data_IF_087653168638
#
_entry.id   IF_087653168638
#
_cell.length_a   1.000
_cell.length_b   1.000
_cell.length_c   1.000
_cell.angle_alpha   90.00
_cell.angle_beta   90.00
_cell.angle_gamma   90.00
#
_symmetry.space_group_name_H-M   'P 1'
#
loop_
_entity.id
_entity.type
_entity.pdbx_description
1 polymer ?
#
# COMPACT_ATOMS: atom_id res chain seq x y z
N UNK A 1 1.78 -1.13 -6.55
CA UNK A 1 2.72 -2.49 -6.43
C UNK A 1 4.03 -2.37 -6.87
N UNK A 2 3.94 -2.17 -7.76
CA UNK A 2 5.28 -2.23 -8.25
C UNK A 2 6.19 -0.97 -7.93
N UNK A 3 7.09 -1.23 -7.53
CA UNK A 3 8.34 0.09 -7.28
C UNK A 3 7.44 0.70 -6.01
N UNK A 4 6.49 0.34 -5.27
CA UNK A 4 6.51 0.85 -3.89
C UNK A 4 7.22 -0.52 -2.58
N UNK A 5 6.11 -2.09 -3.16
CA UNK A 5 6.38 -3.05 -2.67
C UNK A 5 6.87 -4.05 -3.43
N UNK A 6 7.01 -3.87 -4.34
CA UNK A 6 8.08 -5.11 -5.12
C UNK A 6 8.74 -3.94 -6.21
N UNK A 7 10.27 -4.78 -6.17
CA UNK A 7 11.30 -4.06 -7.43
C UNK A 7 10.88 -4.66 -8.61
N UNK A 8 11.72 -4.25 -9.18
CA UNK A 8 11.86 -4.40 -11.00
C UNK A 8 12.11 -6.17 -11.27
N UNK A 9 13.30 -6.51 -10.06
CA UNK A 9 13.36 -7.69 -10.11
C UNK A 9 12.51 -9.42 -9.21
N UNK A 10 11.21 -8.67 -9.17
CA UNK A 10 10.14 -9.23 -8.10
C UNK A 10 10.53 -9.26 -6.83
N UNK A 11 11.63 -9.05 -6.22
CA UNK A 11 11.59 -9.00 -4.78
C UNK A 11 10.87 -8.21 -3.81
N UNK A 12 10.70 -8.66 -2.64
CA UNK A 12 9.84 -7.38 -1.40
C UNK A 12 10.45 -6.92 -1.43
N UNK A 13 10.20 -5.35 -1.53
CA UNK A 13 11.25 -4.26 -0.33
C UNK A 13 11.09 -4.64 0.72
N UNK A 14 12.28 -4.18 1.52
CA UNK A 14 12.50 -4.62 3.29
C UNK A 14 12.09 -4.00 4.02
N UNK A 15 11.05 -4.77 5.21
CA UNK A 15 10.51 -4.09 6.33
C UNK A 15 8.86 -4.79 5.74
N UNK A 16 8.49 -4.46 4.55
CA UNK A 16 7.04 -4.65 4.16
C UNK A 16 6.00 -5.43 4.99
N UNK A 17 6.79 -6.87 4.89
CA UNK A 17 6.10 -7.77 6.01
C UNK A 17 6.03 -7.38 7.14
N UNK A 18 7.06 -6.62 8.07
CA UNK A 18 7.23 -6.64 9.42
C UNK A 18 6.30 -5.37 9.33
N UNK A 19 6.09 -4.76 7.93
CA UNK A 19 5.36 -3.16 8.53
C UNK A 19 3.62 -3.85 8.49
N UNK A 20 3.71 -4.59 7.29
CA UNK A 20 2.09 -4.84 7.66
C UNK A 20 1.45 -5.59 8.59
N UNK A 21 2.81 -6.55 8.80
CA UNK A 21 1.93 -7.23 9.76
C UNK A 21 1.58 -5.74 11.24
N UNK A 22 2.67 -5.05 11.82
CA UNK A 22 2.31 -4.07 12.85
C UNK A 22 0.97 -3.24 12.53
N UNK A 23 0.76 -2.62 11.12
CA UNK A 23 -0.59 -2.37 10.49
C UNK A 23 -1.56 -2.85 10.87
N UNK A 24 -1.87 -4.29 10.76
CA UNK A 24 -2.52 -5.12 11.05
C UNK A 24 -3.06 -5.16 12.62
N UNK A 25 -2.15 -5.30 13.54
CA UNK A 25 -1.60 -5.25 14.80
C UNK A 25 -2.68 -4.09 15.57
N UNK A 26 -2.49 -3.23 14.40
CA UNK A 26 -2.63 -1.79 15.35
C UNK A 26 -3.96 -1.28 14.93
N UNK A 27 -4.96 -2.63 14.12
CA UNK A 27 -6.33 -2.77 13.81
C UNK A 27 -6.50 -1.53 12.15
N UNK A 28 -5.52 -1.42 11.68
CA UNK A 28 -5.58 -1.02 10.53
C UNK A 28 -6.02 -2.15 9.11
N UNK A 29 -7.13 -1.70 8.27
CA UNK A 29 -7.11 -2.63 7.02
C UNK A 29 -6.26 -2.35 6.18
N UNK A 30 -5.48 -3.22 5.85
CA UNK A 30 -4.37 -3.11 4.41
C UNK A 30 -5.30 -4.07 3.21
N UNK A 31 -5.23 -2.44 1.93
CA UNK A 31 -4.88 -3.65 0.63
C UNK A 31 -4.04 -3.12 -0.39
N UNK A 32 -3.99 -3.94 -1.29
CA UNK A 32 -3.12 -3.66 -2.41
C UNK A 32 -3.70 -3.37 -3.63
N UNK A 33 -3.57 -2.52 -4.20
CA UNK A 33 -3.58 -2.23 -5.70
C UNK A 33 -2.25 -1.66 -6.48
N UNK A 34 -2.51 -2.15 -7.79
CA UNK A 34 -1.50 -1.83 -8.76
C UNK A 34 -2.18 -1.37 -10.12
N UNK A 35 -1.88 -0.45 -10.65
CA UNK A 35 -2.01 0.25 -11.91
C UNK A 35 -2.14 -0.65 -13.32
N UNK A 36 -0.97 -1.90 -13.32
CA UNK A 36 -0.53 -2.78 -14.49
C UNK A 36 -0.76 -3.89 -13.73
N UNK A 37 -1.28 -4.74 -14.78
CA UNK A 37 -1.51 -6.74 -14.86
C UNK A 37 -2.43 -7.06 -14.19
N UNK A 38 -3.51 -6.17 -13.86
CA UNK A 38 -4.76 -6.35 -12.96
C UNK A 38 -4.77 -6.67 -11.64
N UNK A 39 -5.53 -7.70 -11.35
CA UNK A 39 -5.44 -7.86 -9.88
C UNK A 39 -4.58 -9.13 -9.25
N UNK A 40 -3.36 -8.69 -8.41
CA UNK A 40 -2.31 -9.69 -8.53
C UNK A 40 -2.13 -10.50 -7.09
N UNK A 41 -3.15 -11.31 -6.69
CA UNK A 41 -3.47 -12.13 -5.46
C UNK A 41 -1.90 -12.93 -5.57
N UNK A 42 -1.93 -13.58 -6.69
CA UNK A 42 -0.67 -14.48 -6.71
C UNK A 42 0.73 -13.97 -6.25
N UNK A 43 1.01 -12.47 -6.53
CA UNK A 43 2.54 -12.09 -6.52
C UNK A 43 2.05 -11.55 -4.38
N UNK A 44 0.77 -11.23 -4.03
CA UNK A 44 0.88 -11.26 -2.24
C UNK A 44 1.01 -12.51 -1.95
N UNK A 45 0.73 -13.38 -2.48
CA UNK A 45 1.03 -15.00 -1.79
C UNK A 45 2.41 -15.47 -1.92
N UNK A 46 2.52 -15.18 -3.10
CA UNK A 46 4.36 -15.54 -2.80
C UNK A 46 5.19 -14.25 -2.13
N UNK A 47 5.23 -13.09 -1.88
CA UNK A 47 5.27 -12.48 -1.07
C UNK A 47 5.51 -12.67 0.48
N UNK A 48 4.55 -13.91 0.67
CA UNK A 48 3.73 -14.09 2.37
C UNK A 48 2.86 -12.99 2.71
N UNK A 49 2.08 -12.22 2.26
CA UNK A 49 1.77 -11.10 2.78
C UNK A 49 -0.08 -11.40 2.91
N UNK A 50 -0.33 -12.35 1.94
CA UNK A 50 -1.87 -12.66 2.30
C UNK A 50 -2.83 -12.28 3.74
N UNK A 51 -2.03 -13.20 4.72
CA UNK A 51 -2.53 -13.31 6.09
C UNK A 51 -2.51 -11.29 6.67
N UNK A 52 -2.19 -10.57 6.26
CA UNK A 52 -2.32 -9.26 6.47
C UNK A 52 -3.30 -8.48 5.34
N UNK A 53 -3.38 -9.29 3.86
CA UNK A 53 -3.89 -8.23 3.43
C UNK A 53 -5.30 -8.48 3.01
N UNK A 54 -6.15 -7.51 3.03
CA UNK A 54 -8.11 -7.68 3.24
C UNK A 54 -8.28 -7.92 1.57
N UNK A 55 -7.32 -7.24 0.94
CA UNK A 55 -8.48 -7.72 -0.97
C UNK A 55 -6.90 -6.75 -1.56
N UNK A 56 -7.08 -7.26 -2.99
CA UNK A 56 -6.66 -7.08 -4.04
C UNK A 56 -7.06 -6.75 -5.00
N UNK A 57 -6.79 -5.42 -5.55
CA UNK A 57 -7.55 -4.59 -6.42
C UNK A 57 -6.55 -3.49 -7.66
N UNK A 58 -7.35 -3.42 -8.79
CA UNK A 58 -6.79 -2.40 -9.72
C UNK A 58 -6.73 -0.98 -8.62
N UNK A 59 -6.34 -0.48 -9.55
CA UNK A 59 -5.92 0.58 -8.85
C UNK A 59 -6.10 2.28 -10.01
N UNK A 60 -6.83 2.58 -9.55
CA UNK A 60 -7.25 3.81 -10.52
C UNK A 60 -6.51 4.73 -10.92
N UNK A 61 -6.04 5.31 -12.37
CA UNK A 61 -4.70 5.97 -12.98
C UNK A 61 -5.49 7.55 -13.29
N UNK A 62 -6.92 7.97 -13.00
CA UNK A 62 -7.57 8.71 -13.47
C UNK A 62 -8.93 9.10 -12.50
N UNK A 63 -9.36 10.11 -12.55
CA UNK A 63 -10.71 10.35 -11.79
C UNK A 63 -10.80 9.48 -10.66
N UNK A 64 -10.26 9.64 -9.75
CA UNK A 64 -9.29 8.81 -8.58
C UNK A 64 -10.49 8.45 -8.01
N UNK A 65 -11.83 9.30 -7.52
CA UNK A 65 -12.97 8.85 -6.48
C UNK A 65 -13.62 8.10 -7.25
N UNK A 66 -14.77 8.30 -8.51
CA UNK A 66 -15.38 7.62 -9.70
C UNK A 66 -14.14 6.34 -9.95
N UNK A 67 -13.02 6.68 -10.15
CA UNK A 67 -12.61 5.33 -10.13
C UNK A 67 -12.36 4.10 -8.99
N UNK A 68 -12.74 4.55 -8.38
CA UNK A 68 -12.69 3.23 -6.93
C UNK A 68 -13.89 2.45 -7.23
N UNK A 69 -14.61 3.03 -7.43
CA UNK A 69 -15.61 2.52 -8.24
C UNK A 69 -15.45 0.81 -9.00
N UNK A 70 -14.93 1.84 -10.73
CA UNK A 70 -14.55 1.57 -11.72
C UNK A 70 -13.87 0.01 -11.52
N UNK A 71 -13.02 0.24 -10.55
CA UNK A 71 -11.68 -0.91 -9.96
C UNK A 71 -12.50 -1.99 -8.76
N UNK A 72 -13.30 -1.79 -8.51
CA UNK A 72 -13.89 -2.77 -7.64
C UNK A 72 -13.32 -2.29 -6.06
N UNK A 73 -12.82 -1.18 -5.89
CA UNK A 73 -12.07 -1.24 -4.35
C UNK A 73 -13.28 -0.93 -3.63
N UNK A 74 -13.68 -1.46 -2.40
CA UNK A 74 -14.69 -1.52 -1.66
C UNK A 74 -14.45 -0.51 -1.36
N UNK A 75 -14.07 0.11 -0.34
CA UNK A 75 -13.41 1.41 0.55
C UNK A 75 -12.78 2.58 0.13
N UNK A 76 -12.90 3.91 0.25
CA UNK A 76 -12.16 5.08 0.25
C UNK A 76 -11.05 5.15 1.23
N UNK A 77 -9.69 5.62 0.51
CA UNK A 77 -8.40 5.29 1.65
C UNK A 77 -8.41 6.28 2.21
N UNK A 78 -7.86 5.87 3.34
CA UNK A 78 -7.53 7.12 4.89
C UNK A 78 -5.93 8.08 4.36
N UNK A 79 -4.89 6.62 3.72
CA UNK A 79 -3.95 6.52 4.21
C UNK A 79 -3.68 5.75 2.48
N UNK A 80 -2.73 6.58 1.96
CA UNK A 80 -1.96 5.81 0.17
C UNK A 80 -0.58 6.03 0.24
N UNK A 81 -0.21 4.82 0.11
CA UNK A 81 1.58 4.63 0.00
C UNK A 81 2.32 4.29 -1.30
N UNK A 82 2.27 5.06 -2.23
CA UNK A 82 2.00 4.71 -3.37
C UNK A 82 3.50 5.82 -3.84
N UNK A 83 4.13 5.34 -5.28
CA UNK A 83 5.06 6.55 -5.43
C UNK A 83 4.51 7.05 -6.41
N UNK A 84 3.50 7.19 -7.06
CA UNK A 84 3.04 7.83 -8.10
C UNK A 84 2.09 9.15 -7.53
N UNK A 85 3.03 10.35 -7.33
CA UNK A 85 2.38 11.46 -6.57
C UNK A 85 0.99 12.12 -6.48
N UNK A 86 -0.10 11.98 -7.84
CA UNK A 86 -0.87 12.12 -7.86
C UNK A 86 -2.03 11.24 -7.17
N UNK A 87 -1.93 10.48 -6.95
CA UNK A 87 -2.98 9.32 -6.10
C UNK A 87 -2.66 10.04 -4.82
N UNK A 88 -1.70 9.81 -4.05
CA UNK A 88 -0.85 10.47 -2.87
C UNK A 88 -2.06 11.76 -2.65
N UNK A 89 -1.61 12.74 -3.59
CA UNK A 89 -2.13 13.88 -3.04
C UNK A 89 -3.51 13.99 -3.50
N UNK A 90 -4.00 13.12 -3.95
CA UNK A 90 -5.77 13.55 -4.12
C UNK A 90 -6.55 12.54 -2.28
N UNK A 91 -6.11 11.25 -2.17
CA UNK A 91 -6.34 10.74 -1.07
C UNK A 91 -6.03 10.90 0.48
N UNK A 92 -4.05 11.69 0.32
CA UNK A 92 -3.64 11.82 1.69
C UNK A 92 -3.26 10.67 1.49
N UNK A 93 -1.47 10.79 2.09
CA UNK A 93 -0.34 9.83 2.61
C UNK A 93 0.75 9.84 2.97
N UNK A 94 1.71 8.94 1.82
CA UNK A 94 3.12 9.44 1.57
C UNK A 94 3.74 8.79 0.50
N UNK A 95 4.01 10.07 -0.76
CA UNK A 95 4.51 9.17 -1.70
C UNK A 95 6.38 8.50 -1.29
N UNK A 96 6.01 7.27 -1.54
CA UNK A 96 7.59 6.76 -1.24
C UNK A 96 8.56 6.92 -2.40
N UNK A 97 9.47 6.75 -2.09
CA UNK A 97 10.43 6.62 -3.32
C UNK A 97 11.10 5.03 -3.79
N UNK A 98 10.60 5.04 -5.07
CA UNK A 98 10.84 3.88 -5.84
C UNK A 98 11.81 2.78 -5.09
N UNK A 99 11.44 1.79 -5.52
CA UNK A 99 12.02 0.40 -4.68
C UNK A 99 12.29 -0.57 -6.55
N UNK A 100 13.55 -0.75 -6.93
CA UNK A 100 13.92 -1.36 -7.76
C UNK A 100 14.60 -2.43 -7.62
N UNK A 101 15.29 -2.95 -6.66
CA UNK A 101 15.78 -4.34 -6.41
C UNK A 101 16.27 -4.53 -5.15
N UNK A 102 16.46 -5.80 -5.04
CA UNK A 102 17.20 -6.27 -3.97
C UNK A 102 18.92 -5.78 -3.66
N UNK A 103 19.50 -5.19 -4.37
CA UNK A 103 20.62 -4.79 -3.86
C UNK A 103 20.61 -2.96 -3.23
N UNK A 104 19.07 -1.96 -3.52
CA UNK A 104 18.89 -1.52 -2.97
C UNK A 104 18.90 -1.41 -1.33
N UNK A 105 19.75 -0.73 -0.86
CA UNK A 105 19.28 -0.13 0.52
C UNK A 105 18.04 0.50 0.77
N UNK A 106 17.39 -0.13 1.19
CA UNK A 106 15.76 0.41 1.72
C UNK A 106 15.10 0.37 3.09
N UNK A 107 14.79 1.68 3.95
CA UNK A 107 14.13 1.52 5.30
C UNK A 107 12.78 2.63 4.97
N UNK A 108 12.37 2.68 3.61
CA UNK A 108 11.38 3.61 3.29
C UNK A 108 10.40 2.70 4.03
N UNK A 109 9.74 1.62 3.80
CA UNK A 109 8.98 1.24 4.61
C UNK A 109 8.48 0.93 6.08
N UNK A 110 9.79 1.19 6.90
CA UNK A 110 9.65 1.56 8.64
C UNK A 110 9.64 3.08 8.69
N UNK A 111 9.93 4.06 7.92
CA UNK A 111 9.84 5.61 8.12
C UNK A 111 8.31 5.54 7.23
N UNK A 112 7.71 5.12 6.86
CA UNK A 112 5.80 5.03 6.80
C UNK A 112 4.99 4.52 7.58
N UNK A 113 5.53 3.16 8.32
CA UNK A 113 5.24 2.94 9.65
C UNK A 113 4.97 4.43 10.47
N UNK A 114 6.02 4.82 11.04
CA UNK A 114 6.32 6.29 11.78
C UNK A 114 5.25 7.28 11.01
N UNK A 115 5.20 7.20 9.83
CA UNK A 115 4.06 8.42 9.82
C UNK A 115 3.17 7.87 9.38
N UNK A 116 2.62 6.79 9.30
CA UNK A 116 1.24 6.73 9.47
C UNK A 116 0.57 6.44 11.50
N UNK A 117 1.56 6.00 11.92
CA UNK A 117 1.60 6.53 13.40
C UNK A 117 0.98 7.84 13.98
N UNK A 118 1.99 8.74 13.39
CA UNK A 118 1.88 10.33 13.68
C UNK A 118 0.30 10.31 12.78
N UNK A 119 -0.28 10.10 11.64
CA UNK A 119 -1.20 10.76 10.99
C UNK A 119 -2.17 10.15 11.67
N UNK A 120 -2.03 8.89 12.32
CA UNK A 120 -3.57 8.28 12.91
C UNK A 120 -3.55 8.47 14.43
N UNK A 121 -4.08 9.78 14.61
CA UNK A 121 -3.76 10.37 16.04
C UNK A 121 -4.56 8.83 16.75
N UNK A 122 -4.83 8.67 17.93
CA UNK A 122 -4.77 7.56 19.03
C UNK A 122 -6.55 7.75 18.46
N UNK A 123 -6.89 7.24 17.57
CA UNK A 123 -8.98 6.45 17.66
C UNK A 123 -8.94 6.69 18.32
N UNK A 124 -10.52 6.63 18.88
CA UNK A 124 -10.92 5.65 19.93
C UNK A 124 -11.58 4.25 19.53
N UNK A 125 -11.62 4.21 18.18
CA UNK A 125 -11.56 2.29 17.39
C UNK A 125 -11.91 2.92 16.61
N UNK A 126 -11.36 1.67 15.42
CA UNK A 126 -11.86 1.46 13.80
C UNK A 126 -10.71 2.45 13.12
N UNK A 127 -9.63 2.13 13.08
CA UNK A 127 -8.56 2.65 12.04
C UNK A 127 -8.70 2.81 10.85
N UNK A 128 -8.69 3.49 10.05
CA UNK A 128 -8.95 3.28 8.43
C UNK A 128 -8.15 2.59 8.13
N UNK A 129 -8.43 2.33 6.30
CA UNK A 129 -7.51 1.20 5.21
C UNK A 129 -6.52 2.04 4.82
N UNK A 130 -4.97 1.27 4.69
CA UNK A 130 -4.54 1.52 3.87
C UNK A 130 -4.00 0.56 3.03
N UNK A 131 -3.97 1.51 2.05
CA UNK A 131 -3.67 0.81 0.72
C UNK A 131 -2.70 1.63 -0.14
N UNK A 132 -1.75 -0.03 -0.26
CA UNK A 132 0.07 0.19 -1.00
C UNK A 132 -0.51 -0.25 -2.63
N UNK A 133 0.52 0.59 -3.13
CA UNK A 133 0.61 0.29 -4.46
C UNK A 133 1.25 1.26 -5.33
N UNK A 134 1.63 1.20 -6.75
CA UNK A 134 2.10 1.70 -7.40
C UNK A 134 1.22 2.50 -8.52
#
# INVERSE_FOLDING_TARGET
MDYTILGLDGSLRPGTREVFEQLVARGHDVYVWSGMGGVRWDEVRRSGLEPFVKGVYRKPLADFRAGLERCGVPVVPDFVIDDYPEIVAHFGGVRIKEYLSRHQEDEEMYAVLAQIDAHQQPAPEGRGPVLTGE
#
